data_IF_634375307869
#
_entry.id   IF_634375307869
#
_cell.length_a   1.000
_cell.length_b   1.000
_cell.length_c   1.000
_cell.angle_alpha   90.00
_cell.angle_beta   90.00
_cell.angle_gamma   90.00
#
_symmetry.space_group_name_H-M   'P 1'
#
loop_
_entity.id
_entity.type
_entity.pdbx_description
1 polymer ?
#
# COMPACT_ATOMS: atom_id res chain seq x y z
N UNK A 1 -6.77 13.07 -10.77
CA UNK A 1 -6.53 13.20 -9.27
C UNK A 1 -5.37 12.55 -8.93
N UNK A 2 -4.43 12.85 -8.45
CA UNK A 2 -3.29 11.82 -7.66
C UNK A 2 -3.22 10.94 -7.39
N UNK A 3 -3.01 9.65 -6.98
CA UNK A 3 -3.76 8.76 -5.76
C UNK A 3 -2.32 8.84 -5.12
N UNK A 4 -2.47 10.05 -3.77
CA UNK A 4 -1.51 9.89 -2.70
C UNK A 4 -1.67 9.05 -1.91
N UNK A 5 -0.96 7.79 -1.52
CA UNK A 5 -0.69 7.16 -0.56
C UNK A 5 0.38 7.95 0.32
N UNK A 6 -0.12 8.26 1.37
CA UNK A 6 0.76 8.53 2.64
C UNK A 6 1.03 7.40 3.72
N UNK A 7 2.23 7.07 3.61
CA UNK A 7 2.61 5.61 4.36
C UNK A 7 2.75 6.64 5.48
N UNK A 8 2.66 6.17 7.07
CA UNK A 8 2.85 6.66 8.59
C UNK A 8 3.81 5.57 8.20
N UNK A 9 5.43 5.84 8.53
CA UNK A 9 6.75 5.01 9.23
C UNK A 9 5.62 4.88 10.81
N UNK A 10 5.65 3.52 11.12
CA UNK A 10 5.41 3.24 12.34
C UNK A 10 7.09 2.53 13.23
N UNK A 11 7.84 2.67 12.52
CA UNK A 11 9.31 2.28 12.83
C UNK A 11 8.69 0.78 12.51
N UNK A 12 9.97 -0.29 11.94
CA UNK A 12 11.38 -0.22 12.20
C UNK A 12 12.38 -0.62 10.60
N UNK A 13 13.37 -0.23 9.68
CA UNK A 13 14.13 -1.09 8.92
C UNK A 13 13.83 -2.34 9.40
N UNK A 14 13.08 -3.49 8.89
CA UNK A 14 13.78 -4.32 9.18
C UNK A 14 14.91 -5.27 9.09
N UNK A 15 15.41 -5.80 10.44
CA UNK A 15 16.92 -5.72 10.46
C UNK A 15 17.71 -6.73 9.32
N UNK A 16 16.92 -6.90 8.14
CA UNK A 16 17.75 -7.59 7.35
C UNK A 16 17.50 -6.69 5.90
N UNK A 17 17.44 -5.38 6.01
CA UNK A 17 17.09 -4.41 5.04
C UNK A 17 15.58 -5.12 3.47
N UNK A 18 15.29 -6.15 3.69
CA UNK A 18 13.89 -6.39 3.08
C UNK A 18 12.53 -5.06 3.52
N UNK A 19 11.95 -4.49 2.45
CA UNK A 19 11.07 -4.23 2.47
C UNK A 19 9.31 -4.46 1.71
N UNK A 20 8.36 -3.91 2.02
CA UNK A 20 7.32 -4.15 1.29
C UNK A 20 6.82 -3.20 0.14
N UNK A 21 6.70 -3.73 -1.15
CA UNK A 21 6.11 -2.87 -2.03
C UNK A 21 4.60 -2.69 -2.47
N UNK A 22 3.96 -1.63 -1.93
CA UNK A 22 2.50 -2.30 -2.68
C UNK A 22 2.30 -1.49 -3.37
N UNK A 23 0.78 -2.06 -4.10
CA UNK A 23 0.77 -1.67 -5.19
C UNK A 23 -1.22 -1.91 -4.79
N UNK A 24 -1.65 -0.54 -5.76
CA UNK A 24 -3.23 -0.38 -5.54
C UNK A 24 -3.69 -0.16 -7.49
N UNK A 25 -4.12 -1.22 -7.31
CA UNK A 25 -4.93 -1.59 -8.95
C UNK A 25 -3.98 -2.22 -9.74
N UNK A 26 -2.93 -2.87 -9.49
CA UNK A 26 -1.46 -3.00 -9.75
C UNK A 26 -0.63 -2.03 -9.94
N UNK A 27 -0.90 -0.32 -9.80
CA UNK A 27 0.34 0.45 -9.83
C UNK A 27 0.60 0.83 -8.37
N UNK A 28 2.25 0.81 -8.71
CA UNK A 28 2.78 0.73 -7.40
C UNK A 28 2.73 1.98 -6.62
N UNK A 29 2.23 2.50 -5.61
CA UNK A 29 1.62 2.94 -4.66
C UNK A 29 2.67 3.34 -3.51
N UNK A 30 3.71 2.57 -3.48
CA UNK A 30 4.77 2.71 -1.97
C UNK A 30 5.77 1.99 -1.80
N UNK A 31 6.87 2.36 -1.23
CA UNK A 31 7.79 1.01 -1.07
C UNK A 31 7.77 1.72 0.89
N UNK A 32 7.84 0.64 1.57
CA UNK A 32 7.66 1.12 2.54
C UNK A 32 8.48 -0.10 3.56
N UNK A 33 8.95 0.13 5.21
CA UNK A 33 8.83 -0.72 5.92
C UNK A 33 8.16 -0.97 7.14
N UNK A 34 6.78 -0.09 6.94
CA UNK A 34 5.87 -0.18 8.01
C UNK A 34 4.67 -1.33 8.07
N UNK A 35 4.34 -1.73 9.35
CA UNK A 35 3.21 -2.62 9.29
C UNK A 35 1.81 -2.19 9.10
N UNK A 36 2.16 -0.75 8.90
CA UNK A 36 0.39 -0.06 8.63
C UNK A 36 0.38 1.29 7.69
N UNK A 37 -0.26 1.20 6.72
CA UNK A 37 -0.85 1.94 5.83
C UNK A 37 -1.93 2.99 5.38
N UNK A 38 -2.08 4.32 5.32
CA UNK A 38 -3.06 4.63 4.80
C UNK A 38 -3.25 5.02 3.31
N UNK A 39 -4.09 4.87 2.66
CA UNK A 39 -4.61 5.21 1.27
C UNK A 39 -5.56 7.11 1.34
N UNK A 40 -5.11 7.40 0.96
CA UNK A 40 -6.19 8.62 1.32
C UNK A 40 -6.43 8.86 -0.65
N UNK A 41 -7.51 9.70 -0.80
CA UNK A 41 -8.11 10.30 -1.96
C UNK A 41 -8.51 8.91 -3.12
N UNK A 42 -8.53 7.44 -2.50
CA UNK A 42 -9.16 6.57 -3.38
C UNK A 42 -9.91 6.93 -3.82
N UNK A 43 -10.33 6.66 -5.25
CA UNK A 43 -12.14 7.14 -5.71
C UNK A 43 -12.81 5.72 -5.24
N UNK A 44 -14.46 6.07 -5.60
CA UNK A 44 -15.12 5.37 -4.74
C UNK A 44 -15.42 4.05 -5.38
N UNK A 45 -14.96 2.63 -5.25
CA UNK A 45 -15.19 1.57 -5.82
C UNK A 45 -14.27 0.22 -5.55
N UNK A 46 -14.55 -1.00 -6.86
CA UNK A 46 -13.91 -1.93 -6.17
C UNK A 46 -12.20 -1.64 -6.29
N UNK A 47 -11.57 -2.20 -5.35
CA UNK A 47 -10.40 -1.97 -5.28
C UNK A 47 -9.61 -3.06 -5.31
N UNK A 48 -7.89 -3.17 -5.74
CA UNK A 48 -6.94 -4.35 -5.18
C UNK A 48 -5.64 -3.55 -4.71
N UNK A 49 -5.54 -4.05 -3.67
CA UNK A 49 -4.59 -4.02 -2.55
C UNK A 49 -3.71 -5.29 -2.86
N UNK A 50 -2.58 -4.94 -3.40
CA UNK A 50 -1.47 -6.09 -3.80
C UNK A 50 0.19 -5.82 -3.06
N UNK A 51 0.37 -6.47 -1.37
CA UNK A 51 1.52 -6.37 -1.28
C UNK A 51 2.73 -7.51 -1.71
N UNK A 52 4.00 -6.77 -1.48
CA UNK A 52 5.30 -7.80 -2.11
C UNK A 52 6.23 -8.00 -1.34
N UNK A 53 6.80 -8.55 -0.61
CA UNK A 53 8.12 -8.80 0.24
C UNK A 53 9.04 -8.46 -1.06
N UNK A 54 10.11 -7.36 -0.70
CA UNK A 54 11.16 -7.56 -1.31
C UNK A 54 12.65 -7.50 -0.95
N UNK A 55 13.56 -8.10 -1.46
CA UNK A 55 14.96 -7.97 -0.89
C UNK A 55 15.24 -6.54 -0.57
N UNK A 56 16.73 -6.42 0.42
CA UNK A 56 17.64 -5.38 0.19
C UNK A 56 17.67 -4.52 -1.07
N UNK A 57 17.76 -5.30 -1.79
CA UNK A 57 18.59 -4.41 -3.11
C UNK A 57 17.01 -4.56 -4.30
N UNK A 58 16.07 -4.39 -3.35
CA UNK A 58 14.58 -4.22 -4.17
C UNK A 58 14.21 -5.76 -5.27
N UNK A 59 14.98 -6.24 -5.52
CA UNK A 59 14.82 -7.85 -6.33
C UNK A 59 13.60 -8.52 -5.31
N UNK A 60 12.74 -9.33 -6.44
CA UNK A 60 11.71 -10.14 -5.14
C UNK A 60 12.37 -11.46 -5.27
N UNK A 61 11.71 -12.28 -4.20
CA UNK A 61 12.36 -13.39 -3.68
C UNK A 61 11.71 -14.70 -4.63
N UNK A 62 12.07 -15.84 -4.60
CA UNK A 62 12.17 -17.24 -5.84
C UNK A 62 11.77 -18.34 -4.53
N UNK A 63 10.22 -18.29 -4.44
CA UNK A 63 8.74 -17.88 -5.20
C UNK A 63 9.15 -16.48 -4.54
N UNK A 64 8.05 -15.80 -5.51
CA UNK A 64 7.84 -14.57 -5.14
C UNK A 64 6.71 -14.28 -3.71
N UNK A 65 7.12 -13.64 -2.94
CA UNK A 65 6.52 -13.74 -1.91
C UNK A 65 5.32 -12.52 -1.31
N UNK A 66 3.86 -12.49 -1.65
CA UNK A 66 2.85 -11.77 -2.05
C UNK A 66 1.47 -12.07 -1.27
N UNK A 67 1.09 -10.98 -0.79
CA UNK A 67 -0.31 -10.97 -0.15
C UNK A 67 -1.06 -10.23 -0.96
N UNK A 68 -2.66 -10.71 -0.91
CA UNK A 68 -3.60 -9.39 -1.75
C UNK A 68 -5.03 -9.21 -0.99
N UNK A 69 -5.61 -8.13 -1.06
CA UNK A 69 -6.90 -8.15 -0.80
C UNK A 69 -7.46 -7.45 -1.53
N UNK A 70 -9.05 -7.99 -1.67
CA UNK A 70 -9.53 -6.87 -2.28
C UNK A 70 -10.53 -6.09 -1.68
N UNK A 71 -11.02 -4.72 -1.88
CA UNK A 71 -11.84 -3.79 -1.14
C UNK A 71 -12.83 -3.06 -2.08
N UNK A 72 -13.93 -2.48 -1.10
CA UNK A 72 -14.59 -1.17 -1.87
C UNK A 72 -14.80 -0.36 -1.12
N UNK A 73 -14.15 0.61 -1.50
CA UNK A 73 -14.42 2.03 -1.43
C UNK A 73 -15.68 2.46 -1.51
N UNK A 74 -16.46 2.78 -0.24
CA UNK A 74 -17.57 3.45 -0.34
C UNK A 74 -17.64 5.02 -0.59
N UNK A 75 -18.66 5.75 -1.55
CA UNK A 75 -18.51 7.78 -1.00
C UNK A 75 -18.56 7.98 0.20
N UNK A 76 -17.55 8.80 0.69
CA UNK A 76 -18.22 9.37 1.51
C UNK A 76 -18.94 10.61 1.27
N UNK A 77 -20.33 10.13 2.30
CA UNK A 77 -21.51 11.09 2.51
C UNK A 77 -21.40 11.81 3.64
N UNK A 78 -20.02 12.23 4.01
CA UNK A 78 -19.91 13.09 4.96
C UNK A 78 -19.64 14.68 4.33
N UNK A 79 -21.25 14.82 4.70
CA UNK A 79 -21.09 16.30 4.53
C UNK A 79 -21.10 16.98 5.42
N UNK A 80 -19.54 17.79 5.36
CA UNK A 80 -19.06 18.46 6.10
C UNK A 80 -19.05 19.93 5.95
N UNK A 81 -19.69 20.79 7.42
CA UNK A 81 -19.83 22.06 7.13
C UNK A 81 -18.67 22.59 6.85
N UNK A 82 -18.34 23.44 5.84
CA UNK A 82 -17.27 24.22 5.39
C UNK A 82 -17.41 25.52 5.74
#
# INVERSE_FOLDING_TARGET
LLLEATGVELGSRGRNGAHVLLFLDELPAMKSYAERFTFRGVAPGPHRLRAELRRADGAAFDPPVTAQVEFRVTESTLDLPR
#
